data_IF_573905253371
#
_entry.id   IF_573905253371
#
_cell.length_a   1.000
_cell.length_b   1.000
_cell.length_c   1.000
_cell.angle_alpha   90.00
_cell.angle_beta   90.00
_cell.angle_gamma   90.00
#
_symmetry.space_group_name_H-M   'P 1'
#
loop_
_entity.id
_entity.type
_entity.pdbx_description
1 polymer ?
#
# COMPACT_ATOMS: atom_id res chain seq x y z
N UNK A 1 9.16 5.79 -1.21
CA UNK A 1 8.23 6.37 -0.59
C UNK A 1 9.37 7.12 0.50
N UNK A 2 8.92 8.56 1.18
CA UNK A 2 9.36 9.33 1.85
C UNK A 2 9.96 8.95 3.71
N UNK A 3 11.16 9.40 3.91
CA UNK A 3 11.53 9.44 5.51
C UNK A 3 10.43 8.61 6.30
N UNK A 4 10.53 7.39 6.67
CA UNK A 4 9.15 7.53 7.74
C UNK A 4 10.31 7.73 9.40
N UNK A 5 10.52 8.81 9.95
CA UNK A 5 10.89 9.66 11.11
C UNK A 5 10.23 9.30 12.02
N UNK A 6 10.53 8.57 13.23
CA UNK A 6 9.90 8.88 14.62
C UNK A 6 9.20 10.12 15.26
N UNK A 7 8.01 10.16 15.63
CA UNK A 7 7.44 11.41 16.25
C UNK A 7 6.58 11.36 16.54
N UNK A 8 6.04 12.10 17.43
CA UNK A 8 4.52 11.90 18.08
C UNK A 8 3.45 12.92 17.03
N UNK A 9 2.58 11.85 16.42
CA UNK A 9 1.05 12.24 15.64
C UNK A 9 0.20 12.76 16.55
N UNK A 10 -0.15 13.79 15.67
CA UNK A 10 -1.40 14.31 16.06
C UNK A 10 -2.28 13.80 15.83
N UNK A 11 -3.25 13.73 16.49
CA UNK A 11 -4.92 12.89 16.28
C UNK A 11 -5.94 13.94 15.90
N UNK A 12 -6.56 13.75 14.98
CA UNK A 12 -7.51 14.59 14.36
C UNK A 12 -8.25 16.01 14.57
N UNK A 13 -8.59 15.62 16.06
CA UNK A 13 -8.87 17.51 16.71
C UNK A 13 -8.05 18.50 17.07
N UNK A 14 -6.30 17.82 17.36
CA UNK A 14 -5.37 18.39 17.07
C UNK A 14 -4.68 18.83 15.70
N UNK A 15 -4.86 17.84 15.04
CA UNK A 15 -4.47 18.12 13.84
C UNK A 15 -5.13 18.77 12.74
N UNK A 16 -6.12 19.14 12.90
CA UNK A 16 -7.37 19.91 12.49
C UNK A 16 -6.84 21.45 12.77
N UNK A 17 -6.61 21.77 13.78
CA UNK A 17 -6.31 22.78 14.69
C UNK A 17 -4.93 23.39 13.79
N UNK A 18 -4.45 22.71 13.46
CA UNK A 18 -2.77 23.13 12.60
C UNK A 18 -3.12 23.01 11.28
N UNK A 19 -3.90 22.81 10.12
CA UNK A 19 -4.07 22.44 8.90
C UNK A 19 -3.85 23.31 8.13
N UNK A 20 -4.14 24.62 8.76
CA UNK A 20 -4.04 25.58 7.98
C UNK A 20 -2.42 26.34 8.08
N UNK A 21 -2.08 26.16 9.38
CA UNK A 21 -0.36 26.55 9.76
C UNK A 21 0.29 25.50 8.86
N UNK A 22 0.13 24.11 8.47
CA UNK A 22 0.75 23.53 7.74
C UNK A 22 0.57 23.49 6.68
N UNK A 23 -0.49 23.83 6.10
CA UNK A 23 -0.52 24.77 4.38
C UNK A 23 0.12 25.29 4.34
N UNK A 24 0.01 26.85 4.86
CA UNK A 24 0.81 27.96 4.52
C UNK A 24 2.26 27.78 4.80
N UNK A 25 2.80 26.78 5.46
CA UNK A 25 4.10 26.51 5.65
C UNK A 25 4.72 25.92 4.31
N UNK A 26 3.63 24.68 4.10
CA UNK A 26 3.79 23.58 3.13
C UNK A 26 4.06 24.68 1.50
N UNK A 27 3.32 25.31 1.54
CA UNK A 27 2.92 26.21 0.36
C UNK A 27 5.03 27.57 0.40
N UNK A 28 5.32 27.80 1.45
CA UNK A 28 6.62 28.48 1.87
C UNK A 28 7.46 27.43 1.12
N UNK A 29 7.21 26.44 1.45
CA UNK A 29 8.67 25.52 1.58
C UNK A 29 8.31 24.97 -0.23
N UNK A 30 7.25 24.43 -0.70
CA UNK A 30 7.22 24.77 -2.14
C UNK A 30 7.87 25.83 -2.97
N UNK A 31 7.34 26.98 -2.48
CA UNK A 31 7.95 28.28 -3.55
C UNK A 31 9.76 28.06 -3.36
N UNK A 32 10.18 27.97 -1.87
CA UNK A 32 11.28 27.21 -1.82
C UNK A 32 12.01 26.70 -2.73
N UNK A 33 11.56 25.32 -2.73
CA UNK A 33 11.73 24.42 -3.56
C UNK A 33 12.02 25.15 -5.20
N UNK A 34 10.91 25.34 -5.72
CA UNK A 34 10.41 26.20 -6.95
C UNK A 34 11.98 27.26 -7.42
N UNK A 35 12.10 28.13 -6.28
CA UNK A 35 13.24 29.07 -6.78
C UNK A 35 14.72 28.40 -6.19
N UNK A 36 14.76 27.78 -5.87
CA UNK A 36 15.89 27.13 -5.78
C UNK A 36 16.52 26.00 -7.41
N UNK A 37 15.01 25.47 -7.33
CA UNK A 37 15.09 24.28 -8.62
C UNK A 37 14.72 24.70 -9.66
N UNK A 38 13.25 25.27 -10.19
CA UNK A 38 13.16 26.04 -11.19
C UNK A 38 13.84 26.21 -12.89
N UNK A 39 14.90 26.29 -12.46
CA UNK A 39 16.23 26.66 -13.56
C UNK A 39 17.33 25.40 -13.88
N UNK A 40 16.97 24.18 -13.21
CA UNK A 40 17.69 23.11 -13.23
C UNK A 40 17.39 22.44 -14.66
N UNK A 41 18.50 22.37 -15.40
CA UNK A 41 18.49 21.14 -16.57
C UNK A 41 19.26 19.82 -16.41
N UNK A 42 18.76 19.16 -16.16
CA UNK A 42 19.78 17.81 -16.24
C UNK A 42 20.01 17.40 -17.99
N UNK A 43 20.96 16.62 -18.04
CA UNK A 43 21.30 16.10 -19.18
C UNK A 43 21.15 13.89 -19.38
N UNK A 44 20.58 14.22 -18.35
CA UNK A 44 20.28 12.46 -18.62
C UNK A 44 18.72 12.22 -17.75
N UNK A 45 17.62 11.28 -18.76
CA UNK A 45 16.89 10.87 -18.22
C UNK A 45 16.91 9.53 -17.52
N UNK A 46 16.65 9.79 -16.25
CA UNK A 46 16.81 8.64 -15.35
C UNK A 46 15.54 8.09 -14.72
N UNK A 47 15.29 6.61 -14.50
CA UNK A 47 14.23 6.55 -13.87
C UNK A 47 14.20 4.97 -13.16
N UNK A 48 12.92 5.07 -12.53
CA UNK A 48 13.47 3.59 -11.50
C UNK A 48 11.84 2.79 -11.45
N UNK A 49 12.14 1.72 -11.12
CA UNK A 49 10.70 0.89 -10.86
C UNK A 49 10.55 0.62 -8.99
N UNK A 50 9.59 0.81 -8.67
CA UNK A 50 9.19 0.29 -7.16
C UNK A 50 7.90 -0.89 -7.54
N UNK A 51 8.45 -2.10 -6.90
CA UNK A 51 7.66 -3.52 -6.73
C UNK A 51 7.64 -3.40 -5.17
N UNK A 52 5.80 -3.68 -5.49
CA UNK A 52 5.70 -4.31 -3.62
C UNK A 52 5.13 -5.80 -3.81
N UNK A 53 5.41 -6.20 -2.91
CA UNK A 53 5.39 -7.91 -2.23
C UNK A 53 4.06 -7.67 -1.54
N UNK A 54 3.41 -8.85 -1.25
CA UNK A 54 2.43 -9.70 0.13
C UNK A 54 3.84 -10.86 0.35
N UNK A 55 3.88 -10.74 1.73
CA UNK A 55 4.82 -11.91 2.19
C UNK A 55 3.50 -12.92 2.73
N UNK A 56 3.70 -14.27 2.77
CA UNK A 56 2.43 -15.46 2.57
C UNK A 56 3.11 -16.09 3.56
N UNK A 57 2.95 -16.99 4.04
CA UNK A 57 3.27 -18.20 4.76
C UNK A 57 2.81 -19.48 3.91
N UNK A 58 3.34 -20.26 3.21
CA UNK A 58 2.60 -21.69 2.81
C UNK A 58 3.31 -22.81 3.01
N UNK A 59 2.82 -23.65 3.50
CA UNK A 59 3.50 -24.88 3.63
C UNK A 59 2.61 -25.67 2.51
N UNK A 60 3.55 -27.07 1.97
CA UNK A 60 3.35 -27.92 1.17
C UNK A 60 1.93 -29.15 1.60
N UNK A 61 2.18 -29.08 3.47
CA UNK A 61 1.33 -29.92 4.23
C UNK A 61 0.34 -29.35 4.50
N UNK A 62 0.20 -27.95 4.39
CA UNK A 62 -0.83 -27.49 5.01
C UNK A 62 -1.67 -26.80 3.77
N UNK A 63 -3.05 -26.98 3.38
CA UNK A 63 -3.97 -25.95 2.39
C UNK A 63 -4.17 -24.27 2.84
N UNK A 64 -4.19 -24.39 3.67
CA UNK A 64 -3.86 -22.56 4.25
C UNK A 64 -2.98 -21.95 4.04
N UNK A 65 -3.18 -20.92 3.11
CA UNK A 65 -2.20 -19.89 3.02
C UNK A 65 -2.68 -18.51 4.04
N UNK A 66 -1.89 -17.61 4.75
CA UNK A 66 -1.63 -16.84 5.50
C UNK A 66 -0.88 -15.87 5.19
N UNK A 67 -1.72 -14.50 6.01
CA UNK A 67 -0.27 -13.20 5.40
C UNK A 67 0.50 -13.61 6.75
N UNK A 68 1.66 -13.23 6.60
CA UNK A 68 3.15 -13.37 7.34
C UNK A 68 2.75 -11.79 8.22
N UNK A 69 3.04 -11.51 9.41
CA UNK A 69 2.54 -10.03 9.36
C UNK A 69 4.14 -10.14 10.27
N UNK A 70 5.24 -10.23 9.49
CA UNK A 70 6.85 -10.22 10.35
C UNK A 70 7.90 -9.49 9.06
N UNK A 71 6.78 -8.17 8.38
CA UNK A 71 7.33 -7.33 7.70
C UNK A 71 8.83 -6.51 8.52
N UNK A 72 8.22 -5.98 9.79
CA UNK A 72 9.58 -5.54 10.45
C UNK A 72 10.52 -6.62 10.63
N UNK A 73 10.42 -7.88 11.15
CA UNK A 73 11.55 -8.57 11.07
C UNK A 73 12.01 -8.54 10.11
N UNK A 74 11.38 -9.00 8.92
CA UNK A 74 12.31 -9.33 7.86
C UNK A 74 13.41 -7.86 7.45
N UNK A 75 12.83 -6.68 7.59
CA UNK A 75 13.38 -5.20 7.39
C UNK A 75 14.31 -5.30 8.32
N UNK A 76 14.51 -5.35 10.01
CA UNK A 76 15.46 -5.70 10.65
C UNK A 76 16.44 -6.99 10.42
N UNK A 77 16.23 -8.06 9.84
CA UNK A 77 17.52 -8.87 9.70
C UNK A 77 17.88 -8.36 8.30
N UNK A 78 17.16 -7.90 7.09
CA UNK A 78 18.02 -7.05 6.22
C UNK A 78 19.02 -5.79 6.98
N UNK A 79 18.50 -5.47 7.76
CA UNK A 79 19.78 -4.39 7.86
C UNK A 79 20.33 -4.35 9.01
N UNK A 80 20.51 -5.65 9.24
CA UNK A 80 21.14 -6.51 10.57
C UNK A 80 22.46 -7.71 9.81
N UNK A 81 21.93 -7.92 8.59
CA UNK A 81 23.16 -8.50 7.94
C UNK A 81 24.45 -8.03 7.50
N UNK A 82 25.62 -8.71 8.22
CA UNK A 82 26.89 -8.17 8.14
C UNK A 82 27.24 -8.17 6.42
N UNK A 83 27.02 -9.12 6.05
CA UNK A 83 27.51 -8.52 4.60
C UNK A 83 26.76 -7.82 3.65
N UNK A 84 25.36 -7.62 3.90
CA UNK A 84 24.97 -6.71 2.97
C UNK A 84 25.42 -5.03 3.52
N UNK A 85 25.55 -4.63 4.91
CA UNK A 85 25.87 -4.00 5.74
C UNK A 85 27.26 -3.07 5.33
N UNK A 86 28.23 -4.41 4.94
CA UNK A 86 29.58 -3.99 4.48
C UNK A 86 29.55 -3.36 2.81
N UNK A 87 28.37 -3.64 2.36
CA UNK A 87 28.14 -3.48 1.10
C UNK A 87 27.17 -1.89 0.63
N UNK A 88 27.06 -1.19 1.94
CA UNK A 88 26.33 -0.10 1.72
C UNK A 88 24.70 -0.60 2.68
N UNK A 89 24.93 -1.65 2.90
CA UNK A 89 22.98 -1.67 3.56
C UNK A 89 22.00 -1.37 1.99
N UNK A 90 20.64 -2.41 3.04
CA UNK A 90 19.84 -2.40 1.72
C UNK A 90 18.39 -2.17 2.79
N UNK A 91 18.45 -0.95 3.59
CA UNK A 91 17.48 -0.36 4.07
C UNK A 91 17.65 0.94 4.01
N UNK A 92 16.69 1.98 4.14
CA UNK A 92 16.74 3.20 4.08
C UNK A 92 18.11 3.98 4.86
N UNK A 93 17.82 3.56 5.51
CA UNK A 93 18.84 4.20 6.99
C UNK A 93 20.32 3.98 7.05
N UNK A 94 21.04 2.97 6.37
CA UNK A 94 21.79 2.19 6.23
C UNK A 94 22.88 2.76 4.60
N UNK A 95 21.81 3.50 3.84
CA UNK A 95 22.76 3.80 2.55
C UNK A 95 23.68 5.18 2.77
N UNK A 96 25.01 5.01 3.33
CA UNK A 96 25.94 5.46 2.76
C UNK A 96 26.97 5.48 1.93
N UNK A 97 27.06 4.27 1.58
CA UNK A 97 28.27 3.74 0.75
C UNK A 97 27.83 3.99 -0.79
N UNK A 98 28.54 3.99 -1.86
CA UNK A 98 28.70 3.90 -3.56
C UNK A 98 29.71 2.52 -3.21
N UNK A 99 29.31 1.67 -3.38
CA UNK A 99 29.77 0.06 -3.88
C UNK A 99 31.09 0.42 -4.85
N UNK A 100 31.85 -0.16 -4.20
CA UNK A 100 33.55 0.27 -5.02
C UNK A 100 33.45 -1.29 -6.32
N UNK A 101 32.62 -1.82 -6.60
CA UNK A 101 32.33 -2.38 -8.10
C UNK A 101 31.05 -1.84 -8.74
N UNK A 102 30.38 -0.99 -8.59
CA UNK A 102 29.25 0.07 -9.58
C UNK A 102 28.30 -0.70 -9.22
N UNK A 103 28.08 -1.69 -8.41
CA UNK A 103 26.71 -2.07 -8.81
C UNK A 103 26.01 -1.87 -6.85
N UNK A 104 25.35 -1.34 -6.61
CA UNK A 104 24.32 -0.93 -5.72
C UNK A 104 23.14 -1.40 -5.32
N UNK A 105 23.25 -1.91 -3.85
CA UNK A 105 22.47 -2.96 -3.51
C UNK A 105 20.82 -2.73 -3.61
N UNK A 106 19.82 -3.30 -3.49
CA UNK A 106 18.79 -3.00 -3.74
C UNK A 106 17.78 -2.38 -2.21
N UNK A 107 17.13 -1.63 -2.34
CA UNK A 107 16.68 -0.95 -1.50
C UNK A 107 14.86 -1.69 -1.15
N UNK A 108 15.01 -1.71 0.28
CA UNK A 108 13.93 -2.47 1.31
C UNK A 108 12.91 -1.34 1.56
N UNK A 109 11.65 -1.09 1.64
CA UNK A 109 11.03 -0.19 2.69
C UNK A 109 9.43 -0.74 3.43
N UNK A 110 8.76 -0.01 4.52
CA UNK A 110 8.04 -0.72 4.75
C UNK A 110 6.72 -0.10 4.40
N UNK A 111 5.93 -0.65 4.02
CA UNK A 111 4.61 -0.54 3.77
C UNK A 111 3.28 -0.52 4.50
N UNK A 112 1.92 -0.35 4.05
CA UNK A 112 0.99 0.20 5.05
C UNK A 112 1.15 -1.64 5.26
N UNK A 113 0.29 -2.32 5.00
CA UNK A 113 0.30 -3.90 5.17
C UNK A 113 1.59 -4.13 6.35
N UNK A 114 1.45 -4.64 7.25
CA UNK A 114 1.90 -5.66 7.88
C UNK A 114 3.15 -6.51 7.43
N UNK A 115 2.29 -7.14 6.45
CA UNK A 115 2.59 -8.37 5.18
C UNK A 115 2.76 -7.58 3.92
N UNK A 116 3.39 -6.75 3.79
CA UNK A 116 4.12 -5.91 2.49
C UNK A 116 5.44 -5.89 2.69
N UNK A 117 6.00 -5.97 1.62
CA UNK A 117 7.39 -4.93 1.24
C UNK A 117 7.38 -4.29 -0.19
N UNK A 118 7.94 -3.08 0.07
CA UNK A 118 8.21 -2.40 -1.29
C UNK A 118 9.77 -2.65 -1.46
N UNK A 119 10.35 -2.82 -3.11
CA UNK A 119 11.71 -2.94 -2.74
C UNK A 119 11.58 -2.45 -4.55
N UNK A 120 13.39 -1.17 -4.84
CA UNK A 120 13.48 -0.39 -5.96
C UNK A 120 14.73 -0.81 -6.05
N UNK A 121 14.96 -0.63 -7.26
CA UNK A 121 17.10 -0.78 -7.37
C UNK A 121 18.01 -0.21 -6.59
N UNK A 122 19.12 -0.24 -6.18
CA UNK A 122 19.90 0.34 -5.64
C UNK A 122 20.56 2.00 -6.04
N UNK A 123 20.06 2.13 -7.50
CA UNK A 123 20.38 3.53 -8.28
C UNK A 123 19.02 3.31 -9.36
N UNK A 124 19.01 4.47 -9.76
CA UNK A 124 18.33 4.55 -10.81
C UNK A 124 18.94 4.02 -12.45
N UNK A 125 17.81 3.49 -13.23
CA UNK A 125 18.18 3.38 -14.38
C UNK A 125 18.20 4.47 -15.42
N UNK A 126 19.05 4.31 -16.26
CA UNK A 126 19.30 5.08 -17.48
C UNK A 126 18.65 4.41 -18.25
N UNK A 127 18.75 5.44 -20.04
CA UNK A 127 17.77 4.71 -20.90
C UNK A 127 18.75 3.98 -22.07
N UNK A 128 20.24 3.25 -21.33
CA UNK A 128 20.73 1.91 -22.21
C UNK A 128 20.25 1.01 -22.12
N UNK A 129 20.16 0.30 -23.34
CA UNK A 129 19.96 -1.07 -23.54
C UNK A 129 20.12 -2.02 -22.43
N UNK A 130 21.37 -1.99 -21.64
CA UNK A 130 21.94 -2.54 -20.66
C UNK A 130 21.19 -2.23 -19.70
N UNK A 131 20.85 -1.21 -19.15
CA UNK A 131 19.63 -0.66 -17.82
C UNK A 131 18.68 -1.49 -17.86
N UNK A 132 17.87 -1.47 -19.64
CA UNK A 132 16.70 -2.00 -20.22
C UNK A 132 16.79 -3.91 -19.71
N UNK A 133 18.04 -4.22 -19.98
CA UNK A 133 18.02 -5.87 -19.70
C UNK A 133 18.47 -6.50 -18.29
N UNK A 134 18.37 -5.29 -17.82
CA UNK A 134 18.95 -5.36 -16.33
C UNK A 134 17.98 -5.39 -15.44
N UNK A 135 16.48 -4.94 -15.31
CA UNK A 135 15.67 -4.36 -14.95
C UNK A 135 14.92 -5.77 -14.49
N UNK A 136 14.71 -6.67 -15.25
CA UNK A 136 14.02 -8.15 -14.00
C UNK A 136 15.28 -8.76 -13.69
N UNK A 137 16.65 -8.83 -14.25
CA UNK A 137 17.70 -9.61 -13.26
C UNK A 137 17.36 -8.79 -11.82
N UNK A 138 17.35 -7.67 -11.91
CA UNK A 138 17.59 -6.76 -10.65
C UNK A 138 16.25 -6.85 -9.55
N UNK A 139 15.34 -7.40 -10.57
CA UNK A 139 13.86 -7.53 -9.65
C UNK A 139 14.25 -9.34 -9.13
N UNK A 140 14.50 -10.12 -10.13
CA UNK A 140 14.76 -11.53 -9.28
C UNK A 140 15.67 -11.52 -8.27
N UNK A 141 16.47 -10.88 -8.49
CA UNK A 141 17.70 -9.88 -7.10
C UNK A 141 17.11 -9.67 -6.14
N UNK A 142 16.16 -8.85 -6.29
CA UNK A 142 15.36 -8.38 -4.79
C UNK A 142 15.00 -9.29 -4.32
N UNK A 143 14.24 -10.30 -5.21
CA UNK A 143 13.30 -11.31 -4.40
C UNK A 143 13.68 -12.66 -3.84
N UNK A 144 15.07 -13.10 -4.59
CA UNK A 144 15.93 -13.64 -3.70
C UNK A 144 16.61 -13.60 -2.34
N UNK A 145 17.05 -12.08 -2.36
CA UNK A 145 17.18 -11.41 -1.18
C UNK A 145 16.36 -10.97 -0.28
N UNK A 146 15.25 -10.45 -0.33
CA UNK A 146 14.29 -10.92 0.51
C UNK A 146 13.91 -12.07 1.01
N UNK A 147 13.93 -13.24 0.23
CA UNK A 147 13.52 -14.79 0.60
C UNK A 147 14.47 -15.39 1.86
N UNK A 148 15.92 -14.90 1.19
CA UNK A 148 17.09 -15.24 2.14
C UNK A 148 17.08 -14.73 3.66
N UNK A 149 16.63 -13.25 4.13
CA UNK A 149 16.02 -13.27 5.81
C UNK A 149 14.53 -12.95 5.66
N UNK A 150 13.93 -14.29 5.62
CA UNK A 150 12.19 -14.49 5.33
C UNK A 150 12.73 -16.28 6.12
N UNK A 151 11.40 -16.74 6.58
CA UNK A 151 11.55 -17.96 7.33
C UNK A 151 11.09 -18.85 6.02
N UNK A 152 11.82 -20.59 6.61
CA UNK A 152 11.79 -21.38 5.41
C UNK A 152 9.79 -21.36 4.70
N UNK A 153 9.12 -21.22 5.27
CA UNK A 153 7.72 -21.02 5.05
C UNK A 153 7.02 -19.85 4.19
N UNK A 154 7.77 -18.73 4.30
CA UNK A 154 7.56 -17.23 4.34
C UNK A 154 7.77 -16.82 2.90
N UNK A 155 6.93 -16.37 1.67
CA UNK A 155 7.43 -16.13 0.23
C UNK A 155 6.36 -14.92 0.06
N UNK A 156 8.23 -13.87 -0.77
CA UNK A 156 7.34 -12.46 -1.31
C UNK A 156 7.02 -12.86 -2.23
N UNK A 157 5.21 -12.63 -2.51
CA UNK A 157 4.29 -12.83 -3.55
C UNK A 157 4.24 -11.18 -4.14
N UNK A 158 4.18 -11.03 -5.81
CA UNK A 158 3.86 -10.02 -6.04
C UNK A 158 2.60 -9.98 -6.73
N UNK A 159 1.62 -10.47 -5.45
CA UNK A 159 0.01 -10.37 -5.88
C UNK A 159 -0.36 -8.79 -5.70
N UNK A 160 -1.30 -8.35 -6.53
CA UNK A 160 -2.20 -7.01 -6.19
C UNK A 160 -3.07 -7.14 -5.28
N UNK A 161 -3.13 -8.51 -4.42
CA UNK A 161 -3.90 -8.22 -3.36
C UNK A 161 -4.13 -9.46 -2.96
N UNK A 162 -4.36 -9.92 -1.78
CA UNK A 162 -4.28 -11.02 -0.98
C UNK A 162 -5.91 -11.83 -1.31
N UNK A 163 -6.21 -12.83 -1.99
CA UNK A 163 -7.97 -12.81 -1.70
C UNK A 163 -8.32 -12.90 -1.25
N UNK A 164 -8.03 -13.94 0.25
CA UNK A 164 -8.75 -13.72 1.72
C UNK A 164 -8.47 -12.98 2.91
N UNK A 165 -8.15 -11.56 2.71
CA UNK A 165 -7.90 -10.90 3.51
C UNK A 165 -9.03 -10.57 4.21
N UNK A 166 -9.12 -10.35 5.46
CA UNK A 166 -10.56 -9.80 6.37
C UNK A 166 -11.57 -11.12 5.91
N UNK A 167 -11.48 -12.34 5.46
CA UNK A 167 -12.65 -13.49 5.07
C UNK A 167 -12.71 -14.09 6.75
N UNK A 168 -13.73 -14.77 6.88
CA UNK A 168 -13.69 -15.40 8.09
C UNK A 168 -12.64 -16.45 8.16
N UNK A 169 -12.16 -16.59 9.68
CA UNK A 169 -11.24 -17.73 10.13
C UNK A 169 -9.86 -16.99 9.44
N UNK A 170 -8.67 -17.82 10.29
CA UNK A 170 -7.22 -17.75 10.57
C UNK A 170 -7.12 -17.26 8.99
N UNK A 171 -6.37 -15.85 8.70
CA UNK A 171 -5.63 -15.54 7.25
C UNK A 171 -4.38 -14.65 7.17
N UNK A 172 -4.01 -15.10 8.50
CA UNK A 172 -3.03 -14.25 9.54
C UNK A 172 -1.37 -15.29 10.29
N UNK A 173 -0.55 -14.88 10.47
CA UNK A 173 0.45 -15.44 11.41
C UNK A 173 0.87 -14.25 11.44
N UNK A 174 1.36 -13.90 13.31
CA UNK A 174 0.17 -14.54 14.15
C UNK A 174 -0.83 -13.98 14.01
N UNK A 175 -1.94 -14.98 14.70
CA UNK A 175 -3.69 -14.67 14.33
C UNK A 175 -3.47 -13.68 15.03
N UNK A 176 -4.44 -12.79 14.85
CA UNK A 176 -5.19 -11.48 15.63
C UNK A 176 -6.77 -11.73 15.80
N UNK A 177 -7.52 -11.81 17.07
CA UNK A 177 -9.05 -11.15 16.17
C UNK A 177 -9.07 -10.13 15.70
N UNK A 178 -10.00 -9.90 14.59
CA UNK A 178 -10.57 -8.48 13.35
C UNK A 178 -10.87 -7.91 15.09
N UNK A 179 -11.01 -6.26 14.54
CA UNK A 179 -11.27 -4.88 14.99
C UNK A 179 -10.04 -4.68 16.09
N UNK A 180 -10.14 -3.55 16.62
CA UNK A 180 -9.00 -2.97 17.07
C UNK A 180 -9.19 -1.47 17.22
N UNK A 181 -8.84 -0.66 18.59
CA UNK A 181 -9.26 0.86 18.92
C UNK A 181 -8.81 1.78 17.70
N UNK A 182 -8.01 1.56 16.38
CA UNK A 182 -7.13 2.26 15.46
C UNK A 182 -7.43 2.00 14.42
N UNK A 183 -8.60 0.87 13.51
CA UNK A 183 -9.20 0.22 12.82
C UNK A 183 -10.22 0.16 12.79
N UNK A 184 -10.72 -0.30 13.62
CA UNK A 184 -12.27 -0.50 14.16
C UNK A 184 -13.18 -1.23 13.48
N UNK A 185 -12.20 -2.30 12.35
CA UNK A 185 -12.74 -2.93 11.07
C UNK A 185 -13.44 -4.49 11.50
N UNK A 186 -14.44 -4.66 11.41
CA UNK A 186 -15.32 -6.09 11.68
C UNK A 186 -14.75 -7.32 10.91
N UNK A 187 -13.51 -7.04 10.06
CA UNK A 187 -13.10 -7.81 9.23
C UNK A 187 -11.49 -8.23 9.14
N UNK A 188 -10.96 -7.25 10.09
CA UNK A 188 -9.09 -6.81 10.17
C UNK A 188 -8.46 -6.34 11.65
N UNK A 189 -7.55 -7.34 11.91
CA UNK A 189 -7.25 -6.60 12.96
C UNK A 189 -6.64 -5.82 13.04
N UNK A 190 -6.20 -4.51 13.99
CA UNK A 190 -5.13 -3.55 13.75
C UNK A 190 -3.92 -3.77 13.42
N UNK A 191 -3.36 -5.03 14.02
CA UNK A 191 -2.32 -6.06 13.39
C UNK A 191 -1.69 -5.94 11.91
N UNK A 192 -2.71 -6.02 11.38
CA UNK A 192 -2.63 -5.81 9.88
C UNK A 192 -1.59 -4.65 9.30
N UNK A 193 -1.86 -3.72 9.95
CA UNK A 193 -1.51 -2.26 9.82
C UNK A 193 0.33 -2.10 10.68
N UNK A 194 1.02 -2.01 9.73
CA UNK A 194 2.50 -1.65 9.91
C UNK A 194 2.27 -0.60 11.20
N UNK A 195 3.36 -1.12 12.45
CA UNK A 195 3.20 -0.85 13.74
C UNK A 195 4.06 0.52 13.85
N UNK A 196 4.24 1.08 12.52
CA UNK A 196 5.48 2.88 12.24
C UNK A 196 3.88 3.63 12.48
N UNK A 197 3.72 4.64 13.58
CA UNK A 197 2.71 5.35 13.98
C UNK A 197 2.42 6.01 13.10
N UNK A 198 2.48 6.23 12.05
CA UNK A 198 1.85 7.11 10.47
C UNK A 198 0.97 6.23 9.94
N UNK A 199 1.26 5.09 10.04
CA UNK A 199 -0.23 4.12 9.76
C UNK A 199 -1.21 4.31 9.92
N UNK A 200 -1.37 3.57 11.43
CA UNK A 200 -2.57 3.75 12.41
C UNK A 200 -3.10 5.12 12.70
N UNK A 201 -2.39 6.01 12.91
CA UNK A 201 -2.89 7.48 13.02
C UNK A 201 -3.43 8.11 11.70
N UNK A 202 -2.99 7.79 10.50
CA UNK A 202 -3.31 7.65 9.23
C UNK A 202 -4.90 7.22 8.67
N UNK A 203 -5.42 6.08 9.42
CA UNK A 203 -6.41 5.19 9.51
C UNK A 203 -7.19 5.79 10.41
N UNK A 204 -6.76 6.11 11.77
CA UNK A 204 -8.04 6.49 12.64
C UNK A 204 -7.78 8.35 12.42
N UNK A 205 -7.13 8.92 11.98
CA UNK A 205 -7.73 10.34 11.76
C UNK A 205 -8.89 10.11 10.15
N UNK A 206 -8.48 9.41 9.47
CA UNK A 206 -9.21 9.63 8.33
C UNK A 206 -10.74 9.28 8.72
N UNK A 207 -10.72 8.21 9.75
CA UNK A 207 -12.62 7.94 10.27
C UNK A 207 -12.83 8.85 10.97
N UNK A 208 -12.37 9.33 11.44
CA UNK A 208 -12.69 10.75 12.53
C UNK A 208 -12.98 11.60 11.66
N UNK A 209 -11.86 11.80 10.72
CA UNK A 209 -12.39 13.55 9.78
C UNK A 209 -13.70 13.01 9.07
N UNK A 210 -14.16 11.30 8.67
CA UNK A 210 -15.52 11.05 7.70
C UNK A 210 -16.80 11.02 8.86
N UNK A 211 -16.38 10.91 9.90
CA UNK A 211 -17.07 10.73 11.03
C UNK A 211 -17.80 9.51 10.74
N UNK A 212 -17.62 8.28 10.23
CA UNK A 212 -17.82 7.20 9.86
C UNK A 212 -16.62 6.22 9.04
N UNK A 213 -16.77 4.81 9.09
CA UNK A 213 -15.62 4.25 8.78
C UNK A 213 -15.46 4.43 6.92
N UNK A 214 -14.85 4.04 6.65
CA UNK A 214 -14.44 3.92 5.25
C UNK A 214 -15.58 3.15 4.85
N UNK A 215 -16.07 3.17 3.07
CA UNK A 215 -16.75 2.76 2.62
C UNK A 215 -15.98 1.87 1.45
N UNK A 216 -15.80 0.45 1.21
CA UNK A 216 -15.37 -0.18 -0.16
C UNK A 216 -16.35 -1.56 -0.37
N UNK A 217 -16.95 -0.75 -1.33
CA UNK A 217 -17.93 -1.92 -1.76
C UNK A 217 -17.74 -2.20 -3.24
N UNK A 218 -17.46 -3.51 -3.35
CA UNK A 218 -17.09 -3.81 -4.40
C UNK A 218 -18.31 -5.00 -5.25
N UNK A 219 -18.23 -4.67 -6.54
CA UNK A 219 -19.70 -5.53 -7.35
C UNK A 219 -19.18 -7.03 -7.24
N UNK A 220 -20.16 -7.87 -6.44
CA UNK A 220 -20.05 -9.33 -6.70
C UNK A 220 -20.56 -9.56 -7.70
N UNK A 221 -19.49 -11.02 -8.59
CA UNK A 221 -19.50 -11.77 -9.30
C UNK A 221 -20.93 -12.44 -9.56
N UNK A 222 -21.48 -12.09 -10.54
CA UNK A 222 -22.94 -13.05 -10.80
C UNK A 222 -22.82 -14.70 -10.83
N UNK A 223 -22.79 -15.28 -10.74
CA UNK A 223 -22.93 -16.84 -11.04
C UNK A 223 -24.04 -17.42 -11.31
N UNK A 224 -24.14 -18.67 -11.88
CA UNK A 224 -25.55 -19.57 -11.95
C UNK A 224 -26.02 -19.64 -10.76
N UNK A 225 -25.06 -19.59 -9.63
CA UNK A 225 -25.55 -20.00 -8.03
C UNK A 225 -25.58 -19.03 -6.96
N UNK A 226 -25.06 -17.36 -7.36
CA UNK A 226 -24.84 -16.36 -7.10
C UNK A 226 -26.69 -16.15 -6.88
N UNK A 227 -26.60 -15.75 -5.35
CA UNK A 227 -28.53 -15.33 -4.93
C UNK A 227 -28.18 -14.27 -5.51
N UNK A 228 -29.54 -13.79 -5.91
CA UNK A 228 -30.03 -11.93 -6.50
C UNK A 228 -31.21 -11.74 -5.93
N UNK A 229 -31.51 -10.88 -4.99
CA UNK A 229 -30.29 -9.93 -4.56
C UNK A 229 -28.96 -11.07 -3.80
N UNK A 230 -27.70 -10.42 -3.86
CA UNK A 230 -26.86 -10.86 -2.64
C UNK A 230 -26.60 -10.32 -1.80
N UNK A 231 -26.37 -10.72 -0.41
CA UNK A 231 -25.85 -10.38 0.57
C UNK A 231 -24.57 -11.04 1.45
N UNK A 232 -23.84 -9.80 1.43
CA UNK A 232 -22.27 -10.30 1.79
C UNK A 232 -22.71 -11.23 3.12
N UNK A 233 -22.46 -12.63 3.01
CA UNK A 233 -22.45 -12.96 4.64
C UNK A 233 -21.62 -13.16 5.38
N UNK A 234 -20.47 -12.28 5.26
CA UNK A 234 -19.62 -12.00 6.51
C UNK A 234 -19.69 -10.87 7.45
N UNK A 235 -20.81 -9.82 6.41
CA UNK A 235 -21.17 -9.08 7.72
C UNK A 235 -21.63 -9.23 8.63
N UNK A 236 -21.49 -8.54 9.92
CA UNK A 236 -21.96 -8.96 11.39
C UNK A 236 -22.60 -7.67 11.27
N UNK A 237 -24.21 -8.04 11.18
CA UNK A 237 -25.42 -6.73 11.51
C UNK A 237 -25.84 -6.46 12.84
N UNK A 238 -25.15 -7.46 13.72
CA UNK A 238 -25.08 -7.71 15.39
C UNK A 238 -23.93 -6.80 15.92
N UNK A 239 -23.37 -6.67 15.78
CA UNK A 239 -21.87 -5.91 15.94
C UNK A 239 -22.24 -4.45 16.69
N UNK A 240 -21.43 -4.33 17.98
CA UNK A 240 -21.58 -3.31 18.38
C UNK A 240 -20.64 -2.39 19.50
N UNK A 241 -19.26 -3.27 18.96
CA UNK A 241 -18.21 -2.69 19.92
C UNK A 241 -17.92 -1.18 19.69
N UNK A 242 -18.15 -0.67 18.27
CA UNK A 242 -17.91 0.60 17.91
C UNK A 242 -19.49 1.54 17.54
N UNK A 243 -19.13 3.22 17.56
CA UNK A 243 -20.30 3.49 17.19
C UNK A 243 -20.29 3.40 15.79
N UNK A 244 -19.18 3.70 14.94
CA UNK A 244 -19.53 3.26 13.47
C UNK A 244 -19.83 1.70 13.28
N UNK A 245 -19.81 0.47 14.03
CA UNK A 245 -20.56 -0.55 13.92
C UNK A 245 -22.19 -0.49 13.36
N UNK A 246 -23.00 0.42 13.48
CA UNK A 246 -24.54 0.67 12.89
C UNK A 246 -24.04 1.05 11.46
N UNK A 247 -23.05 1.57 11.18
CA UNK A 247 -22.80 2.07 9.23
C UNK A 247 -23.58 0.75 8.84
N UNK A 248 -23.39 -0.23 9.01
CA UNK A 248 -23.95 -1.35 7.99
C UNK A 248 -25.13 -1.20 8.16
N UNK A 249 -26.18 -1.14 9.17
CA UNK A 249 -27.51 -1.03 9.30
C UNK A 249 -27.88 0.46 8.54
N UNK A 250 -27.12 1.73 8.53
CA UNK A 250 -27.14 2.42 8.19
C UNK A 250 -26.94 2.74 6.04
N UNK A 251 -26.73 1.26 6.06
CA UNK A 251 -26.60 0.96 4.53
C UNK A 251 -25.34 0.55 4.21
N UNK A 252 -24.40 1.09 4.73
CA UNK A 252 -22.65 1.18 4.52
C UNK A 252 -23.02 0.11 3.57
N UNK A 253 -23.19 -1.15 3.81
CA UNK A 253 -23.17 -2.58 2.81
C UNK A 253 -24.45 -2.97 2.27
N UNK A 254 -24.43 -2.53 0.82
CA UNK A 254 -25.76 -2.76 0.32
C UNK A 254 -25.55 -3.61 -0.32
N UNK A 255 -27.05 -4.43 -1.05
CA UNK A 255 -26.83 -5.62 -1.88
C UNK A 255 -26.35 -5.62 -2.94
N UNK A 256 -25.64 -7.04 -3.41
CA UNK A 256 -24.85 -7.33 -4.64
C UNK A 256 -23.24 -6.53 -4.24
N UNK A 257 -22.66 -5.77 -3.32
CA UNK A 257 -21.88 -5.62 -3.01
C UNK A 257 -20.65 -6.40 -1.90
N UNK A 258 -19.67 -6.86 -2.06
CA UNK A 258 -18.46 -7.07 -1.05
C UNK A 258 -18.55 -5.91 -0.17
N UNK A 259 -18.91 -6.10 1.00
CA UNK A 259 -18.32 -4.75 1.90
C UNK A 259 -17.14 -5.18 2.71
N UNK A 260 -16.57 -4.04 2.57
CA UNK A 260 -15.51 -3.77 3.36
C UNK A 260 -15.14 -2.14 4.04
N UNK A 261 -14.69 -2.31 4.87
CA UNK A 261 -14.53 -1.26 6.33
C UNK A 261 -13.53 -0.67 6.95
N UNK A 262 -12.29 -0.68 6.01
CA UNK A 262 -10.84 -0.65 6.66
C UNK A 262 -9.89 -0.55 5.74
N UNK A 263 -9.17 0.91 5.80
CA UNK A 263 -7.79 1.12 5.18
C UNK A 263 -7.09 -0.69 4.62
N UNK A 264 -6.96 -0.80 4.81
CA UNK A 264 -6.54 -2.31 4.80
C UNK A 264 -6.88 -2.86 3.80
N UNK A 265 -8.11 -2.63 2.91
CA UNK A 265 -8.67 -3.42 1.81
C UNK A 265 -8.11 -2.50 0.58
N UNK A 266 -7.10 -1.14 0.87
CA UNK A 266 -6.83 -0.68 -0.31
C UNK A 266 -5.25 -0.55 -0.68
N UNK A 267 -4.88 0.12 0.97
CA UNK A 267 -3.45 0.23 1.18
C UNK A 267 -2.93 -1.32 1.61
N UNK A 268 -3.64 -2.35 1.46
CA UNK A 268 -3.07 -3.27 1.66
C UNK A 268 -2.87 -3.97 0.41
N UNK A 269 -3.25 -3.32 -0.54
CA UNK A 269 -2.40 -3.81 -2.00
C UNK A 269 -1.53 -3.12 -2.76
N UNK A 270 -0.62 -4.24 -3.60
CA UNK A 270 0.15 -4.09 -4.33
C UNK A 270 0.44 -3.28 -5.31
N UNK A 271 1.33 -2.61 -5.68
CA UNK A 271 1.49 -2.22 -7.18
C UNK A 271 2.80 -2.38 -7.98
N UNK A 272 2.76 -1.92 -8.99
CA UNK A 272 4.46 -1.70 -9.99
C UNK A 272 3.48 -0.47 -10.45
N UNK A 273 4.81 0.41 -9.89
CA UNK A 273 5.31 1.88 -9.99
C UNK A 273 6.35 2.52 -10.91
N UNK A 274 6.63 3.10 -11.42
CA UNK A 274 7.89 3.51 -12.52
C UNK A 274 7.77 5.24 -12.12
N UNK A 275 9.12 5.81 -11.63
CA UNK A 275 8.94 6.89 -11.59
C UNK A 275 10.08 7.27 -12.79
N UNK A 276 9.99 8.37 -13.36
CA UNK A 276 11.25 8.92 -14.69
C UNK A 276 11.21 10.62 -14.12
N UNK A 277 12.64 10.44 -14.05
CA UNK A 277 13.19 11.78 -14.19
C UNK A 277 13.43 12.90 -15.79
N UNK A 278 12.82 13.97 -15.53
CA UNK A 278 12.50 14.73 -16.60
C UNK A 278 13.79 15.70 -16.67
N UNK A 279 14.22 16.42 -17.90
CA UNK A 279 15.39 17.16 -18.03
C UNK A 279 14.82 18.36 -17.45
N UNK A 280 13.78 18.32 -17.17
CA UNK A 280 13.81 20.29 -16.24
C UNK A 280 12.02 20.24 -16.02
N UNK A 281 11.59 20.90 -15.90
CA UNK A 281 10.39 21.54 -15.48
C UNK A 281 9.03 21.63 -16.69
N UNK A 282 9.63 21.95 -17.30
CA UNK A 282 8.87 22.12 -18.70
C UNK A 282 8.61 20.29 -19.29
N UNK A 283 9.52 19.69 -19.56
CA UNK A 283 9.54 18.63 -20.09
C UNK A 283 8.87 17.68 -18.92
N UNK A 284 9.37 17.72 -17.42
CA UNK A 284 8.52 17.20 -16.59
C UNK A 284 6.73 17.20 -16.39
N UNK A 285 6.48 18.36 -16.96
CA UNK A 285 4.92 18.35 -17.06
C UNK A 285 4.16 18.25 -18.06
N UNK A 286 4.99 18.20 -19.75
CA UNK A 286 4.33 17.50 -20.75
C UNK A 286 4.74 16.00 -20.72
N UNK A 287 5.31 15.40 -19.69
CA UNK A 287 5.24 14.13 -19.20
C UNK A 287 4.24 13.50 -18.82
N UNK A 288 3.92 14.30 -17.55
CA UNK A 288 2.99 14.30 -17.25
C UNK A 288 1.42 14.38 -17.86
N UNK A 289 1.61 15.27 -18.22
CA UNK A 289 -0.14 15.82 -19.52
C UNK A 289 -0.27 14.22 -20.49
N UNK A 290 1.06 13.74 -20.66
CA UNK A 290 0.89 12.38 -21.90
C UNK A 290 0.89 11.33 -21.13
N UNK A 291 1.33 11.53 -20.39
CA UNK A 291 0.85 9.72 -19.76
C UNK A 291 -0.65 9.72 -18.70
N UNK A 292 -0.82 10.94 -18.64
CA UNK A 292 -1.91 10.76 -17.66
C UNK A 292 -3.24 10.30 -18.32
N UNK A 293 -3.62 10.36 -19.88
CA UNK A 293 -4.23 9.74 -20.61
C UNK A 293 -4.38 7.81 -20.38
N UNK A 294 -2.91 7.88 -20.55
CA UNK A 294 -2.36 6.14 -20.56
C UNK A 294 -2.57 5.71 -19.31
N UNK A 295 -2.87 5.78 -18.13
CA UNK A 295 -3.33 5.74 -17.07
C UNK A 295 -4.24 5.33 -16.58
N UNK A 296 -5.41 4.80 -17.21
CA UNK A 296 -6.66 4.28 -17.37
C UNK A 296 -6.53 3.02 -18.44
N UNK A 297 -5.67 2.96 -18.82
CA UNK A 297 -5.72 2.00 -20.11
C UNK A 297 -4.46 1.07 -19.64
N UNK A 298 -3.50 1.10 -19.09
CA UNK A 298 -2.39 0.26 -18.53
C UNK A 298 -3.06 0.03 -17.48
N UNK A 299 -4.09 0.47 -16.23
CA UNK A 299 -5.06 0.35 -15.38
C UNK A 299 -5.91 -1.12 -15.98
N UNK A 300 -6.09 -1.33 -17.04
CA UNK A 300 -7.30 -2.27 -17.43
C UNK A 300 -6.25 -3.43 -18.44
N UNK A 301 -5.02 -3.00 -18.71
CA UNK A 301 -4.00 -3.83 -19.08
C UNK A 301 -3.58 -4.50 -18.43
N UNK A 302 -2.76 -4.08 -17.16
CA UNK A 302 -2.24 -4.70 -15.94
C UNK A 302 -3.77 -5.25 -15.13
N UNK A 303 -4.56 -5.71 -15.72
CA UNK A 303 -5.72 -6.04 -14.81
C UNK A 303 -5.34 -7.21 -13.44
N UNK A 304 -5.83 -7.43 -12.51
CA UNK A 304 -4.62 -8.34 -11.64
C UNK A 304 -5.29 -8.54 -10.21
N UNK A 305 -6.72 -7.83 -9.84
CA UNK A 305 -7.42 -7.71 -8.87
C UNK A 305 -9.26 -8.82 -8.76
N UNK A 306 -9.30 -9.31 -9.10
CA UNK A 306 -10.38 -10.25 -9.15
C UNK A 306 -11.24 -11.08 -8.14
N UNK A 307 -10.82 -10.95 -7.45
CA UNK A 307 -11.03 -11.34 -5.74
C UNK A 307 -11.37 -10.36 -4.83
N UNK A 308 -12.17 -10.34 -3.62
CA UNK A 308 -11.87 -9.64 -2.43
C UNK A 308 -12.60 -10.33 -1.54
N UNK A 309 -11.70 -10.72 -0.25
CA UNK A 309 -12.51 -11.24 0.76
C UNK A 309 -12.70 -12.58 0.73
N UNK A 310 -12.42 -13.67 -0.07
CA UNK A 310 -12.88 -15.06 -0.58
C UNK A 310 -13.86 -15.10 -1.94
N UNK A 311 -14.37 -13.79 -2.01
CA UNK A 311 -15.21 -13.57 -3.47
C UNK A 311 -14.67 -13.39 -4.44
N UNK A 312 -15.48 -13.59 -5.71
CA UNK A 312 -14.99 -13.31 -7.00
C UNK A 312 -15.59 -11.99 -7.45
N UNK A 313 -15.32 -10.88 -7.32
CA UNK A 313 -15.84 -9.61 -7.73
C UNK A 313 -15.91 -9.41 -9.71
N UNK A 314 -16.86 -8.64 -9.84
CA UNK A 314 -17.38 -7.89 -11.51
C UNK A 314 -16.50 -6.95 -11.67
N UNK A 315 -15.09 -6.97 -11.55
CA UNK A 315 -14.12 -5.96 -11.76
C UNK A 315 -12.53 -6.56 -11.30
N UNK A 316 -11.60 -6.56 -12.84
CA UNK A 316 -10.40 -7.04 -12.26
C UNK A 316 -9.06 -6.41 -12.21
N UNK A 317 -9.54 -4.60 -11.07
CA UNK A 317 -8.40 -3.64 -11.15
C UNK A 317 -9.06 -3.38 -9.84
N UNK A 318 -7.90 -2.50 -9.07
CA UNK A 318 -8.29 -2.49 -7.51
C UNK A 318 -8.29 -1.05 -7.09
N UNK A 319 -8.28 -0.04 -8.41
CA UNK A 319 -8.34 1.28 -8.05
C UNK A 319 -8.77 1.79 -7.41
N UNK A 320 -10.45 1.41 -7.16
CA UNK A 320 -11.82 2.27 -6.84
C UNK A 320 -11.62 2.06 -5.22
N UNK A 321 -11.16 0.69 -4.91
CA UNK A 321 -10.47 0.40 -3.74
C UNK A 321 -9.39 0.94 -3.07
N UNK A 322 -8.35 0.95 -3.69
CA UNK A 322 -7.88 1.89 -2.97
C UNK A 322 -7.99 3.47 -2.58
N UNK A 323 -8.93 3.69 -3.62
CA UNK A 323 -9.48 5.09 -3.36
C UNK A 323 -10.38 5.56 -2.50
N UNK A 324 -11.26 4.58 -2.60
CA UNK A 324 -12.37 4.00 -0.99
C UNK A 324 -12.07 4.19 0.53
N UNK A 325 -10.84 3.12 0.18
CA UNK A 325 -10.12 2.72 1.62
C UNK A 325 -9.23 3.76 2.31
N UNK A 326 -8.99 4.87 1.72
CA UNK A 326 -8.81 6.48 2.29
C UNK A 326 -9.38 8.09 1.97
N UNK A 327 -10.79 7.43 2.04
CA UNK A 327 -11.56 8.58 1.26
C UNK A 327 -12.25 9.39 2.13
N UNK A 328 -11.87 10.15 2.92
CA UNK A 328 -12.25 11.31 4.35
C UNK A 328 -13.08 12.12 4.08
N UNK A 329 -13.53 12.40 2.80
CA UNK A 329 -14.91 13.44 2.98
C UNK A 329 -15.46 13.32 3.55
N UNK A 330 -16.29 14.26 4.38
CA UNK A 330 -17.88 14.40 5.03
C UNK A 330 -18.67 14.09 4.44
N UNK A 331 -19.31 13.53 4.98
CA UNK A 331 -21.33 13.81 4.31
C UNK A 331 -21.54 15.14 3.26
N UNK A 332 -21.14 16.28 3.27
CA UNK A 332 -21.08 17.32 3.19
C UNK A 332 -20.53 17.24 1.80
N UNK A 333 -18.97 16.85 2.12
CA UNK A 333 -17.90 16.74 0.82
C UNK A 333 -18.61 16.11 -0.70
N UNK A 334 -19.48 14.75 0.21
CA UNK A 334 -19.94 13.81 -0.83
C UNK A 334 -21.55 14.13 -1.08
N UNK A 335 -21.80 15.45 -0.52
CA UNK A 335 -23.27 15.68 -0.92
C UNK A 335 -24.20 15.18 -0.60
N UNK A 336 -24.29 14.22 0.74
CA UNK A 336 -25.16 13.95 1.02
C UNK A 336 -26.14 14.49 2.30
N UNK A 337 -25.49 15.64 2.44
CA UNK A 337 -26.46 16.71 3.35
C UNK A 337 -26.24 18.22 3.12
#
# INVERSE_FOLDING_TARGET
MGLLALGTPLEWPEAKKNANHVRDWGIKQLLAIWNKAKGKERDALLWGDEVEYIVVNYDENDPKVTLSLRQADILHSLAHDDELNSKGGCVPDLQDVASANGDTLPVFHPEFGRFMLEATPGKPWGIGFKDLLDVEQNMKWRRKLAKEHMKPEEYPMTLTTYPRLGSPGVFTDPYFPPSGPKLRSQFVPDEIANPHIRFPTLAANIRSRRGRKVQVNVPIYKDVNTPWPWKDPTVNYDLHDWPEDDDVRNGAAPDNFIHMDAMAFGMGSCCLQITFQAKNITEGRRMYDQLSPLAPILLALTAATPVYKGFLADTDVRWNQISRAVDDRTAEELGET
#
